data_IF_592443481198
#
_entry.id   IF_592443481198
#
_cell.length_a   1.000
_cell.length_b   1.000
_cell.length_c   1.000
_cell.angle_alpha   90.00
_cell.angle_beta   90.00
_cell.angle_gamma   90.00
#
_symmetry.space_group_name_H-M   'P 1'
#
loop_
_entity.id
_entity.type
_entity.pdbx_description
1 polymer ?
#
# COMPACT_ATOMS: atom_id res chain seq x y z
N UNK A 1 32.11 -5.13 6.22
CA UNK A 1 32.09 -6.03 6.91
C UNK A 1 32.66 -4.91 8.29
N UNK A 2 33.00 -5.22 9.68
CA UNK A 2 33.29 -4.32 10.56
C UNK A 2 34.99 -4.42 10.33
N UNK A 3 35.22 -3.03 11.10
CA UNK A 3 36.74 -3.05 11.64
C UNK A 3 36.94 -3.60 13.47
N UNK A 4 38.41 -4.16 13.05
CA UNK A 4 38.64 -4.91 14.03
C UNK A 4 38.98 -3.81 15.47
N UNK A 5 38.56 -2.41 15.50
CA UNK A 5 38.44 -1.47 16.45
C UNK A 5 36.85 -1.49 16.74
N UNK A 6 35.39 -1.84 16.11
CA UNK A 6 33.97 -1.81 16.53
C UNK A 6 34.09 -2.20 17.54
N UNK A 7 33.09 -1.03 18.47
CA UNK A 7 33.35 -1.48 19.86
C UNK A 7 31.73 -1.73 20.12
N UNK A 8 30.55 -1.27 18.69
CA UNK A 8 29.24 -2.38 19.30
C UNK A 8 28.18 -1.58 17.71
N UNK A 9 27.90 -2.56 17.44
CA UNK A 9 26.79 -2.47 16.37
C UNK A 9 25.44 -2.47 16.55
N UNK A 10 24.23 -1.63 16.46
CA UNK A 10 23.02 -2.22 16.58
C UNK A 10 22.50 -2.04 15.44
N UNK A 11 21.60 -3.37 15.13
CA UNK A 11 21.20 -2.99 13.58
C UNK A 11 19.29 -3.59 14.19
N UNK A 12 18.83 -3.00 13.39
CA UNK A 12 17.19 -3.52 13.19
C UNK A 12 16.95 -4.15 11.91
N UNK A 13 16.26 -4.88 11.46
CA UNK A 13 15.47 -5.20 10.05
C UNK A 13 13.91 -5.74 10.23
N UNK A 14 13.20 -5.13 9.78
CA UNK A 14 11.83 -5.57 10.00
C UNK A 14 11.55 -6.28 8.10
N UNK A 15 10.93 -7.40 8.30
CA UNK A 15 10.09 -7.97 7.16
C UNK A 15 8.80 -7.94 7.07
N UNK A 16 8.19 -7.84 6.22
CA UNK A 16 6.33 -7.85 6.45
C UNK A 16 5.74 -8.75 5.14
N UNK A 17 5.21 -9.57 5.19
CA UNK A 17 4.60 -10.66 3.79
C UNK A 17 3.29 -10.67 4.59
N UNK A 18 2.04 -9.65 4.39
CA UNK A 18 0.85 -10.12 4.75
C UNK A 18 0.40 -10.90 3.49
N UNK A 19 -0.72 -11.35 3.54
CA UNK A 19 -1.87 -12.02 2.89
C UNK A 19 -3.03 -11.09 3.05
N UNK A 20 -3.61 -10.61 1.63
CA UNK A 20 -5.28 -9.96 2.06
C UNK A 20 -6.17 -10.98 2.57
N UNK A 21 -6.90 -10.55 3.88
CA UNK A 21 -7.75 -11.27 4.08
C UNK A 21 -9.03 -11.72 2.99
N UNK A 22 -8.84 -10.67 1.56
CA UNK A 22 -9.73 -10.40 0.58
C UNK A 22 -8.67 -10.50 -0.34
N UNK A 23 -8.02 -11.52 -0.95
CA UNK A 23 -7.41 -11.13 -2.15
C UNK A 23 -8.00 -10.53 -3.15
N UNK A 24 -7.07 -9.73 -4.14
CA UNK A 24 -7.84 -9.31 -5.63
C UNK A 24 -7.64 -10.20 -6.67
N UNK A 25 -8.68 -10.40 -7.10
CA UNK A 25 -9.09 -11.31 -8.34
C UNK A 25 -8.13 -10.99 -9.62
N UNK A 26 -6.70 -11.54 -10.00
CA UNK A 26 -5.61 -10.61 -10.87
C UNK A 26 -6.66 -11.17 -12.14
N UNK A 27 -8.21 -11.45 -12.80
CA UNK A 27 -8.88 -11.18 -13.71
C UNK A 27 -9.97 -9.93 -13.47
N UNK A 28 -9.45 -8.86 -12.52
CA UNK A 28 -10.38 -7.92 -12.50
C UNK A 28 -9.26 -6.79 -12.52
N UNK A 29 -8.21 -7.09 -12.38
CA UNK A 29 -7.10 -5.36 -12.69
C UNK A 29 -6.89 -4.97 -14.27
N UNK A 30 -7.39 -3.72 -14.41
CA UNK A 30 -7.17 -3.26 -15.68
C UNK A 30 -6.50 -1.88 -15.54
N UNK A 31 -6.05 -1.77 -16.49
CA UNK A 31 -5.55 -0.41 -16.53
C UNK A 31 -6.50 0.90 -16.69
N UNK A 32 -6.11 1.98 -15.36
CA UNK A 32 -7.02 3.21 -15.45
C UNK A 32 -5.75 4.65 -15.10
N UNK A 33 -6.94 5.56 -15.20
CA UNK A 33 -5.79 7.03 -15.20
C UNK A 33 -5.33 6.87 -13.74
N UNK A 34 -4.21 7.41 -13.52
CA UNK A 34 -3.89 7.50 -12.08
C UNK A 34 -3.42 8.88 -12.52
N UNK A 35 -3.70 10.04 -11.77
CA UNK A 35 -3.47 11.92 -11.51
C UNK A 35 -2.38 12.06 -10.66
N UNK A 36 -1.52 12.90 -11.13
CA UNK A 36 -0.06 13.29 -10.78
C UNK A 36 -0.51 14.59 -10.36
N UNK A 37 0.53 15.09 -9.24
CA UNK A 37 0.27 16.02 -8.67
C UNK A 37 0.15 16.93 -10.10
N UNK A 38 1.57 17.41 -10.78
CA UNK A 38 1.93 17.98 -11.61
C UNK A 38 0.72 18.01 -13.14
N UNK A 39 -0.64 17.81 -12.63
CA UNK A 39 -1.36 17.83 -13.18
C UNK A 39 -1.33 16.80 -14.80
N UNK A 40 -0.13 16.05 -14.76
CA UNK A 40 -0.22 14.87 -15.87
C UNK A 40 -1.18 13.71 -15.22
N UNK A 41 -1.12 13.04 -16.32
CA UNK A 41 -1.79 11.42 -16.13
C UNK A 41 -1.34 10.15 -16.65
N UNK A 42 -1.54 9.24 -15.99
CA UNK A 42 -0.77 7.70 -16.32
C UNK A 42 -1.68 6.82 -16.51
N UNK A 43 -1.81 5.95 -17.19
CA UNK A 43 -2.98 4.48 -17.13
C UNK A 43 -1.53 3.69 -16.13
N UNK A 44 -2.19 3.04 -15.47
CA UNK A 44 -1.58 2.18 -14.11
C UNK A 44 -2.85 0.84 -14.50
N UNK A 45 -1.95 -0.37 -14.07
CA UNK A 45 -2.37 -1.37 -13.66
C UNK A 45 -3.38 -0.87 -12.19
N UNK A 46 -4.63 -1.42 -12.28
CA UNK A 46 -5.05 -0.74 -10.85
C UNK A 46 -5.99 -2.20 -10.56
N UNK A 47 -6.07 -2.78 -9.44
CA UNK A 47 -6.58 -3.83 -8.85
C UNK A 47 -7.74 -3.52 -8.66
N UNK A 48 -8.82 -4.31 -8.72
CA UNK A 48 -10.29 -4.01 -8.05
C UNK A 48 -10.39 -5.23 -7.44
N UNK A 49 -11.60 -5.13 -6.86
CA UNK A 49 -12.39 -6.05 -5.96
C UNK A 49 -13.73 -5.46 -5.21
N UNK A 50 -14.40 -5.77 -5.31
CA UNK A 50 -16.10 -5.37 -4.52
C UNK A 50 -16.64 -6.44 -3.45
N UNK A 51 -16.05 -5.87 -2.31
CA UNK A 51 -16.41 -6.32 -1.42
C UNK A 51 -16.66 -5.63 -0.02
N UNK A 52 -16.89 -5.82 1.33
CA UNK A 52 -18.10 -5.35 2.31
C UNK A 52 -16.14 -4.71 2.69
N UNK A 53 -16.17 -3.45 3.19
CA UNK A 53 -15.13 -2.57 3.74
C UNK A 53 -15.61 -1.70 4.54
N UNK A 54 -14.88 -1.61 5.94
CA UNK A 54 -14.81 -0.32 6.65
C UNK A 54 -13.94 1.00 5.81
N UNK A 55 -15.06 1.77 5.67
CA UNK A 55 -14.28 3.12 4.58
C UNK A 55 -15.40 4.36 5.55
N UNK A 56 -14.55 5.17 4.69
CA UNK A 56 -15.57 6.55 5.30
C UNK A 56 -14.77 7.98 4.98
N UNK A 57 -15.40 9.04 5.32
CA UNK A 57 -14.35 10.58 5.01
C UNK A 57 -13.51 11.24 6.05
N UNK A 58 -12.80 11.50 6.26
CA UNK A 58 -11.79 12.38 6.82
C UNK A 58 -12.10 13.75 6.45
N UNK A 59 -13.04 14.54 7.49
CA UNK A 59 -13.88 15.98 6.93
C UNK A 59 -12.53 17.05 7.15
N UNK A 60 -11.50 16.77 8.51
CA UNK A 60 -10.80 17.66 8.90
C UNK A 60 -9.64 17.32 8.04
N UNK A 61 -9.97 17.08 7.15
CA UNK A 61 -8.31 16.77 6.29
C UNK A 61 -8.80 16.59 4.82
N UNK A 62 -10.23 16.43 4.12
CA UNK A 62 -10.53 16.76 3.01
C UNK A 62 -9.97 15.10 2.32
N UNK A 63 -10.10 14.19 3.09
CA UNK A 63 -9.79 12.96 2.94
C UNK A 63 -11.04 11.83 2.52
N UNK A 64 -10.46 10.84 1.97
CA UNK A 64 -11.24 9.75 2.28
C UNK A 64 -10.40 8.40 2.96
N UNK A 65 -10.71 7.04 3.67
CA UNK A 65 -10.02 6.25 4.32
C UNK A 65 -11.02 4.83 3.78
N UNK A 66 -9.86 3.85 3.84
CA UNK A 66 -10.51 2.30 3.60
C UNK A 66 -9.52 1.25 4.44
N UNK A 67 -10.28 0.55 5.01
CA UNK A 67 -9.00 -0.49 5.40
C UNK A 67 -8.99 -1.87 5.03
N UNK A 68 -8.08 -1.95 4.63
CA UNK A 68 -7.50 -3.48 3.74
C UNK A 68 -6.74 -4.79 4.67
N UNK A 69 -7.80 -5.22 5.36
CA UNK A 69 -7.22 -6.37 6.30
C UNK A 69 -6.42 -7.24 5.57
N UNK A 70 -5.40 -7.78 6.70
CA UNK A 70 -4.54 -8.57 6.07
C UNK A 70 -5.28 -10.31 7.16
N UNK A 71 -4.85 -11.24 6.61
CA UNK A 71 -4.76 -12.66 7.53
C UNK A 71 -4.35 -12.82 8.52
#
# INVERSE_FOLDING_TARGET
SFSSATLAVLVNAAYFKGKWKEPFGKGDNRDEPFYYEDGTTKNITTMHIKETYNYGALEDVNAKFIELPYE
#
